data_IF_607402258242
#
_entry.id   IF_607402258242
#
_cell.length_a   1.000
_cell.length_b   1.000
_cell.length_c   1.000
_cell.angle_alpha   90.00
_cell.angle_beta   90.00
_cell.angle_gamma   90.00
#
_symmetry.space_group_name_H-M   'P 1'
#
loop_
_entity.id
_entity.type
_entity.pdbx_description
1 polymer ?
#
# COMPACT_ATOMS: atom_id res chain seq x y z
N UNK A 1 43.74 -6.24 -9.89
CA UNK A 1 42.63 -6.13 -10.20
C UNK A 1 41.22 -5.75 -8.97
N UNK A 2 41.05 -4.98 -8.59
CA UNK A 2 39.81 -4.56 -7.25
C UNK A 2 38.68 -5.48 -7.90
N UNK A 3 38.48 -6.09 -6.76
CA UNK A 3 37.23 -6.87 -6.78
C UNK A 3 36.31 -5.53 -6.50
N UNK A 4 34.94 -5.78 -7.10
CA UNK A 4 34.43 -4.70 -7.16
C UNK A 4 33.57 -4.47 -5.20
N UNK A 5 33.09 -3.04 -5.08
CA UNK A 5 32.69 -3.48 -3.41
C UNK A 5 31.17 -3.57 -4.03
N UNK A 6 31.05 -4.73 -2.85
CA UNK A 6 29.75 -5.60 -2.84
C UNK A 6 28.36 -5.41 -3.36
N UNK A 7 28.49 -3.78 -3.06
CA UNK A 7 27.09 -3.38 -3.16
C UNK A 7 26.62 -3.24 -5.00
N UNK A 8 27.90 -2.94 -5.61
CA UNK A 8 27.95 -2.71 -7.34
C UNK A 8 27.58 -4.18 -7.65
N UNK A 9 28.45 -5.35 -7.14
CA UNK A 9 27.75 -6.89 -7.77
C UNK A 9 26.65 -7.23 -7.21
N UNK A 10 25.93 -6.59 -6.37
CA UNK A 10 24.49 -6.87 -5.91
C UNK A 10 23.64 -6.43 -6.69
N UNK A 11 23.50 -4.97 -7.38
CA UNK A 11 22.74 -4.51 -8.17
C UNK A 11 22.83 -5.02 -9.64
N UNK A 12 23.94 -5.35 -9.80
CA UNK A 12 24.37 -6.19 -11.17
C UNK A 12 23.84 -7.59 -11.39
N UNK A 13 23.26 -8.43 -10.19
CA UNK A 13 22.98 -9.50 -9.86
C UNK A 13 21.08 -9.36 -9.87
N UNK A 14 20.56 -7.99 -9.03
CA UNK A 14 19.25 -7.91 -9.44
C UNK A 14 18.48 -7.55 -10.50
N UNK A 15 19.62 -7.07 -11.12
CA UNK A 15 19.19 -6.53 -12.80
C UNK A 15 19.19 -7.76 -13.26
N UNK A 16 20.04 -8.59 -13.26
CA UNK A 16 20.01 -10.12 -13.90
C UNK A 16 19.06 -10.80 -13.70
N UNK A 17 18.49 -10.85 -12.38
CA UNK A 17 17.00 -11.58 -11.88
C UNK A 17 15.59 -11.13 -12.42
N UNK A 18 15.91 -9.27 -12.58
CA UNK A 18 15.11 -8.81 -13.10
C UNK A 18 14.59 -9.02 -14.49
N UNK A 19 15.56 -9.11 -15.68
CA UNK A 19 15.67 -9.37 -16.74
C UNK A 19 15.03 -10.72 -17.23
N UNK A 20 15.53 -11.74 -15.92
CA UNK A 20 15.32 -13.34 -16.62
C UNK A 20 14.05 -13.13 -16.27
N UNK A 21 13.06 -12.98 -15.30
CA UNK A 21 11.95 -13.11 -15.03
C UNK A 21 11.55 -12.27 -15.88
N UNK A 22 11.16 -11.33 -16.27
CA UNK A 22 10.74 -10.41 -16.96
C UNK A 22 10.31 -11.28 -19.07
N UNK A 23 11.88 -11.86 -19.16
CA UNK A 23 12.12 -12.65 -20.08
C UNK A 23 10.89 -13.59 -19.98
N UNK A 24 11.36 -14.80 -19.39
CA UNK A 24 10.42 -15.60 -18.71
C UNK A 24 9.05 -15.66 -18.79
N UNK A 25 8.38 -14.31 -18.10
CA UNK A 25 6.84 -14.05 -18.16
C UNK A 25 6.52 -14.14 -19.62
N UNK A 26 7.14 -13.17 -20.78
CA UNK A 26 6.68 -13.41 -21.68
C UNK A 26 6.91 -14.40 -22.21
N UNK A 27 7.73 -15.15 -22.29
CA UNK A 27 8.10 -16.56 -23.08
C UNK A 27 6.89 -17.82 -22.48
N UNK A 28 6.26 -17.64 -21.27
CA UNK A 28 5.37 -18.55 -20.93
C UNK A 28 3.94 -17.39 -21.33
N UNK A 29 3.91 -16.86 -21.21
CA UNK A 29 2.94 -15.87 -21.26
C UNK A 29 1.79 -15.60 -20.17
N UNK A 30 2.35 -15.41 -18.80
CA UNK A 30 1.90 -15.80 -17.47
C UNK A 30 2.31 -14.52 -16.58
N UNK A 31 1.32 -13.79 -15.65
CA UNK A 31 1.79 -13.17 -14.91
C UNK A 31 3.25 -13.56 -13.54
N UNK A 32 3.84 -12.56 -13.38
CA UNK A 32 5.09 -13.40 -12.80
C UNK A 32 5.02 -12.05 -11.45
N UNK A 33 4.61 -12.48 -10.25
CA UNK A 33 4.57 -11.64 -8.93
C UNK A 33 6.04 -11.24 -8.25
N UNK A 34 6.71 -10.34 -8.19
CA UNK A 34 8.28 -10.29 -7.13
C UNK A 34 7.54 -9.69 -6.11
N UNK A 35 8.34 -10.27 -5.31
CA UNK A 35 8.35 -9.12 -3.87
C UNK A 35 9.18 -8.52 -3.85
N UNK A 36 9.42 -7.55 -3.14
CA UNK A 36 11.11 -6.44 -3.17
C UNK A 36 10.84 -5.73 -1.88
N UNK A 37 11.58 -5.84 -1.02
CA UNK A 37 12.07 -5.29 0.22
C UNK A 37 12.22 -3.77 -0.22
N UNK A 38 11.87 -3.07 0.73
CA UNK A 38 12.29 -1.47 0.58
C UNK A 38 13.44 -0.78 1.18
N UNK A 39 14.53 -0.11 0.57
CA UNK A 39 15.84 0.52 1.51
C UNK A 39 14.92 0.95 2.82
N UNK A 40 15.56 0.88 3.98
CA UNK A 40 15.30 1.62 5.24
C UNK A 40 15.33 3.36 5.06
N UNK A 41 16.09 4.18 3.68
CA UNK A 41 15.96 5.10 3.35
C UNK A 41 14.74 5.23 3.51
N UNK A 42 13.41 4.78 3.12
CA UNK A 42 11.73 5.40 3.47
C UNK A 42 11.47 5.90 4.31
N UNK A 43 11.79 5.36 5.59
CA UNK A 43 11.60 5.64 6.77
C UNK A 43 12.35 6.95 7.58
N UNK A 44 13.68 7.34 6.93
CA UNK A 44 14.77 7.86 7.42
C UNK A 44 13.74 9.87 6.53
N UNK A 45 13.08 9.27 5.23
CA UNK A 45 12.23 10.55 4.73
C UNK A 45 11.28 11.49 5.98
N UNK A 46 11.67 12.94 6.53
CA UNK A 46 10.35 13.31 6.96
C UNK A 46 9.21 13.64 6.63
N UNK A 47 8.22 13.59 7.35
CA UNK A 47 6.89 13.83 6.44
C UNK A 47 6.22 12.18 6.89
N UNK A 48 5.35 11.84 5.83
CA UNK A 48 4.38 10.78 5.78
C UNK A 48 4.82 9.62 5.45
N UNK A 49 6.59 8.76 4.73
CA UNK A 49 7.38 8.32 4.73
C UNK A 49 6.38 7.26 3.65
N UNK A 50 5.82 7.93 2.70
CA UNK A 50 5.47 7.17 1.44
C UNK A 50 6.11 6.86 0.78
N UNK A 51 6.16 5.32 0.33
CA UNK A 51 7.04 4.36 -0.43
C UNK A 51 6.79 5.18 -1.87
N UNK A 52 8.02 5.86 -2.54
CA UNK A 52 8.13 5.81 -4.20
C UNK A 52 9.35 5.22 -4.81
N UNK A 53 9.39 5.58 -6.12
CA UNK A 53 10.04 4.20 -6.96
C UNK A 53 11.39 4.53 -6.32
N UNK A 54 12.40 4.95 -6.32
CA UNK A 54 13.79 6.10 -5.61
C UNK A 54 13.95 4.73 -3.91
N UNK A 55 12.90 4.28 -3.83
CA UNK A 55 13.27 3.04 -2.76
C UNK A 55 13.13 2.03 -3.01
N UNK A 56 13.54 1.51 -4.38
CA UNK A 56 13.81 0.89 -4.79
C UNK A 56 15.58 1.12 -6.04
N UNK A 57 15.89 1.52 -5.08
CA UNK A 57 17.27 2.59 -6.04
C UNK A 57 18.46 1.50 -5.79
N UNK A 58 18.66 0.50 -4.76
CA UNK A 58 19.61 -0.56 -4.50
C UNK A 58 18.91 -1.32 -5.62
N UNK A 59 18.13 -1.52 -6.51
CA UNK A 59 17.23 -2.41 -7.21
C UNK A 59 16.66 -1.42 -8.66
N UNK A 60 17.20 -0.59 -9.18
CA UNK A 60 16.89 0.28 -9.95
C UNK A 60 16.69 -0.33 -11.26
N UNK A 61 17.30 -1.54 -12.05
CA UNK A 61 16.25 -2.41 -12.68
C UNK A 61 15.04 -3.18 -12.52
N UNK A 62 14.87 -3.37 -11.39
CA UNK A 62 13.47 -3.53 -10.54
C UNK A 62 12.33 -2.93 -11.86
N UNK A 63 13.00 -1.24 -11.21
CA UNK A 63 12.41 -0.42 -11.59
C UNK A 63 11.52 -0.44 -13.22
N UNK A 64 12.90 -0.73 -14.09
CA UNK A 64 13.16 -0.29 -15.67
C UNK A 64 12.24 -1.75 -15.90
N UNK A 65 12.14 -2.62 -15.60
CA UNK A 65 12.53 -4.35 -16.38
C UNK A 65 10.66 -3.89 -15.82
N UNK A 66 9.78 -3.89 -14.67
CA UNK A 66 8.32 -3.98 -14.37
C UNK A 66 6.98 -3.76 -15.05
N UNK A 67 6.99 -4.19 -15.57
CA UNK A 67 5.52 -3.49 -16.37
C UNK A 67 4.44 -2.84 -15.10
N UNK A 68 4.70 -3.40 -13.82
CA UNK A 68 3.76 -2.63 -12.37
C UNK A 68 4.48 -2.79 -11.51
N UNK A 69 4.60 -1.67 -11.17
CA UNK A 69 5.34 -1.82 -9.34
C UNK A 69 4.40 -1.18 -8.66
N UNK A 70 3.40 -2.12 -7.43
CA UNK A 70 2.75 -1.59 -6.35
C UNK A 70 3.51 -1.63 -4.72
N UNK A 71 3.33 -0.50 -4.27
CA UNK A 71 4.05 -0.06 -2.74
C UNK A 71 2.45 -0.39 -1.86
N UNK A 72 2.76 -1.14 -0.61
CA UNK A 72 1.93 -1.03 0.04
C UNK A 72 1.83 -0.14 1.06
N UNK A 73 0.88 1.01 1.88
CA UNK A 73 1.02 1.73 2.65
C UNK A 73 0.17 1.78 3.64
N UNK A 74 0.33 2.02 5.02
CA UNK A 74 -0.54 2.16 6.13
C UNK A 74 -0.28 3.00 6.58
N UNK A 75 -0.93 4.11 6.48
CA UNK A 75 -0.91 5.43 7.12
C UNK A 75 -0.78 5.32 8.72
N UNK A 76 -2.04 4.86 9.35
CA UNK A 76 -1.65 3.89 11.02
C UNK A 76 -0.88 3.58 11.24
N UNK A 77 0.24 2.96 10.47
CA UNK A 77 1.68 2.66 10.92
C UNK A 77 2.48 3.63 11.30
N UNK A 78 2.45 4.77 11.05
CA UNK A 78 3.05 5.98 11.09
C UNK A 78 2.43 7.00 12.19
N UNK A 79 1.04 6.17 12.49
CA UNK A 79 0.49 7.53 13.64
C UNK A 79 -0.07 9.32 12.60
N UNK A 80 -0.28 8.93 11.39
CA UNK A 80 -0.96 9.37 10.39
C UNK A 80 -2.59 8.99 10.64
N UNK A 81 -3.63 9.94 11.32
CA UNK A 81 -4.60 9.69 11.37
C UNK A 81 -5.41 10.11 10.59
N UNK A 82 -5.38 11.08 9.53
CA UNK A 82 -5.72 11.54 8.48
C UNK A 82 -5.74 11.38 7.32
N UNK A 83 -6.42 11.02 5.82
CA UNK A 83 -5.95 11.45 4.94
C UNK A 83 -6.71 11.85 3.98
N UNK A 84 -5.97 12.45 2.87
CA UNK A 84 -7.08 13.40 2.05
C UNK A 84 -6.59 12.01 0.52
N UNK A 85 -8.20 12.17 -0.19
CA UNK A 85 -8.36 11.70 -1.06
C UNK A 85 -8.02 12.73 -2.77
N UNK A 86 -7.97 12.03 -3.50
CA UNK A 86 -7.67 13.13 -4.89
C UNK A 86 -8.51 14.37 -5.05
N UNK A 87 -10.31 14.18 -4.15
CA UNK A 87 -11.14 15.47 -4.08
C UNK A 87 -10.89 16.05 -2.97
N UNK A 88 -10.05 16.09 -2.41
CA UNK A 88 -10.14 16.93 -1.51
C UNK A 88 -10.56 16.09 0.43
N UNK A 89 -11.23 14.88 -0.16
CA UNK A 89 -12.00 14.52 1.14
C UNK A 89 -11.08 13.80 2.38
N UNK A 90 -11.32 14.06 3.58
CA UNK A 90 -10.90 13.66 4.99
C UNK A 90 -11.08 12.02 5.55
N UNK A 91 -10.30 11.50 5.10
CA UNK A 91 -10.62 9.86 5.94
C UNK A 91 -10.01 9.51 6.76
N UNK A 92 -10.90 8.90 7.77
CA UNK A 92 -9.72 8.09 8.64
C UNK A 92 -9.20 7.53 8.22
N UNK A 93 -7.44 6.93 8.88
CA UNK A 93 -6.53 5.92 8.35
C UNK A 93 -6.99 5.10 9.59
N UNK A 94 -7.97 4.82 10.19
CA UNK A 94 -7.84 3.77 11.32
C UNK A 94 -8.58 2.06 10.11
N UNK A 95 -7.46 1.28 10.65
CA UNK A 95 -7.80 0.24 9.59
C UNK A 95 -7.66 -0.26 8.17
N UNK A 96 -6.80 1.51 7.59
CA UNK A 96 -7.07 1.75 6.10
C UNK A 96 -5.44 1.02 6.25
N UNK A 97 -5.38 0.73 4.51
CA UNK A 97 -3.89 0.44 3.44
C UNK A 97 -4.46 1.44 2.30
N UNK A 98 -3.25 1.81 1.43
CA UNK A 98 -3.07 2.17 0.82
C UNK A 98 -2.60 1.08 -0.56
N UNK A 99 -3.01 0.51 -1.23
CA UNK A 99 -1.74 0.31 -2.50
C UNK A 99 -1.78 1.33 -3.66
N UNK A 100 -0.37 2.00 -3.40
CA UNK A 100 0.13 3.04 -4.50
C UNK A 100 0.54 2.17 -5.81
N UNK A 101 0.28 2.75 -6.90
CA UNK A 101 0.09 2.12 -8.13
C UNK A 101 2.00 3.37 -8.68
N UNK A 102 3.19 2.84 -8.46
CA UNK A 102 4.19 3.66 -8.61
C UNK A 102 4.15 3.91 -10.52
N UNK A 103 4.03 2.71 -10.66
CA UNK A 103 4.85 2.62 -12.35
C UNK A 103 3.70 1.77 -12.60
N UNK A 104 2.72 1.92 -14.29
CA UNK A 104 1.88 1.40 -14.75
C UNK A 104 2.06 1.53 -16.34
N UNK A 105 3.04 0.10 -16.93
CA UNK A 105 3.53 0.59 -18.94
C UNK A 105 2.41 0.92 -19.62
N UNK A 106 0.98 0.27 -19.08
CA UNK A 106 -0.09 0.44 -19.74
C UNK A 106 -1.17 1.11 -19.36
N UNK A 107 -1.05 1.98 -18.61
CA UNK A 107 -1.79 3.42 -17.52
C UNK A 107 -1.58 4.08 -16.72
N UNK A 108 -2.55 4.42 -16.23
CA UNK A 108 -1.94 5.91 -15.30
C UNK A 108 -1.10 5.29 -13.76
N UNK A 109 -0.63 6.00 -13.19
CA UNK A 109 -0.26 5.66 -11.42
C UNK A 109 -1.63 6.66 -11.12
N UNK A 110 -1.58 5.75 -9.80
CA UNK A 110 -2.92 6.05 -8.69
C UNK A 110 -2.43 5.48 -7.61
N UNK A 111 -3.50 5.34 -6.86
CA UNK A 111 -3.73 4.75 -5.61
C UNK A 111 -5.15 4.18 -4.95
N UNK A 112 -4.76 2.75 -4.38
CA UNK A 112 -6.38 2.40 -4.46
C UNK A 112 -6.13 1.82 -3.07
N UNK A 113 -7.60 2.49 -1.97
CA UNK A 113 -7.70 2.21 -1.06
C UNK A 113 -8.21 0.74 -0.70
N UNK A 114 -7.93 0.21 0.49
CA UNK A 114 -8.27 -1.02 1.15
C UNK A 114 -8.64 -0.92 2.61
N UNK A 115 -9.26 -1.91 2.56
CA UNK A 115 -9.71 -2.16 4.56
C UNK A 115 -8.67 -3.06 4.87
N UNK A 116 -7.54 -2.84 5.78
CA UNK A 116 -6.70 -3.89 6.50
C UNK A 116 -7.14 -3.91 7.89
N UNK A 117 -7.33 -5.54 7.67
CA UNK A 117 -7.91 -6.22 9.37
C UNK A 117 -6.35 -6.67 9.81
N UNK A 118 -6.08 -5.75 11.00
CA UNK A 118 -4.80 -6.17 11.68
C UNK A 118 -4.86 -7.47 12.62
N UNK A 119 -5.63 -7.86 13.22
CA UNK A 119 -5.69 -9.52 13.52
C UNK A 119 -5.65 -10.64 12.56
N UNK A 120 -5.92 -10.31 11.77
CA UNK A 120 -5.46 -11.52 10.14
C UNK A 120 -4.68 -11.69 9.32
N UNK A 121 -3.85 -10.38 9.34
CA UNK A 121 -2.76 -9.23 8.29
C UNK A 121 -3.50 -9.45 6.76
N UNK A 122 -4.82 -8.97 6.85
CA UNK A 122 -5.68 -9.18 5.78
C UNK A 122 -5.83 -7.71 4.55
N UNK A 123 -5.99 -7.96 3.15
CA UNK A 123 -6.68 -6.57 2.97
C UNK A 123 -7.93 -7.34 2.37
N UNK A 124 -9.35 -6.22 2.76
CA UNK A 124 -10.45 -6.53 1.93
C UNK A 124 -11.26 -4.66 1.32
N UNK A 125 -11.94 -5.26 0.07
CA UNK A 125 -12.40 -4.79 -0.42
C UNK A 125 -12.66 -2.85 0.32
N UNK A 126 -12.36 -2.21 -0.17
CA UNK A 126 -12.99 -0.58 1.10
C UNK A 126 -14.40 -0.81 0.70
N UNK A 127 -15.36 -1.00 -0.16
CA UNK A 127 -16.65 -1.22 -0.48
C UNK A 127 -17.34 -1.61 0.87
N UNK A 128 -16.98 -2.66 0.95
CA UNK A 128 -17.59 -3.54 2.08
C UNK A 128 -17.67 -3.33 3.49
N UNK A 129 -16.61 -2.47 3.52
CA UNK A 129 -15.80 -1.82 4.67
C UNK A 129 -16.91 -0.44 4.88
N UNK A 130 -16.84 0.31 4.21
CA UNK A 130 -17.78 1.25 4.30
C UNK A 130 -19.39 1.45 4.98
N UNK A 131 -19.62 0.42 3.66
CA UNK A 131 -21.09 -0.36 3.93
C UNK A 131 -21.25 -0.69 5.38
N UNK A 132 -20.28 -1.47 5.82
CA UNK A 132 -20.42 -2.22 7.00
C UNK A 132 -20.35 -1.09 8.31
N UNK A 133 -19.58 0.33 7.89
CA UNK A 133 -19.47 1.12 9.22
C UNK A 133 -20.71 2.15 9.00
N UNK A 134 -21.35 2.38 7.73
CA UNK A 134 -22.56 2.83 7.45
C UNK A 134 -23.44 1.93 8.43
N UNK A 135 -23.52 0.97 8.52
CA UNK A 135 -24.77 0.57 9.06
C UNK A 135 -25.18 0.23 10.33
N UNK A 136 -23.64 0.09 10.81
CA UNK A 136 -23.59 0.00 12.32
C UNK A 136 -23.60 1.54 12.60
N UNK A 137 -23.35 2.39 12.22
CA UNK A 137 -23.45 3.87 12.64
C UNK A 137 -24.44 4.06 12.72
N UNK A 138 -25.79 3.50 11.50
CA UNK A 138 -27.15 3.98 11.88
C UNK A 138 -27.76 2.87 12.47
N UNK A 139 -27.01 1.91 13.35
CA UNK A 139 -28.05 1.00 14.26
C UNK A 139 -27.41 1.63 15.85
N UNK A 140 -26.07 2.22 15.94
CA UNK A 140 -25.73 2.78 16.91
C UNK A 140 -26.73 4.23 16.96
N UNK A 141 -27.22 5.06 16.44
CA UNK A 141 -28.13 6.48 16.08
C UNK A 141 -29.98 5.84 16.43
N UNK A 142 -29.82 4.60 15.65
CA UNK A 142 -31.24 4.20 16.25
C UNK A 142 -31.51 3.62 17.92
N UNK A 143 -30.51 3.19 17.84
CA UNK A 143 -30.61 2.63 19.64
C UNK A 143 -30.29 3.85 20.77
N UNK A 144 -29.69 4.89 20.24
CA UNK A 144 -29.85 6.43 21.06
C UNK A 144 -30.69 6.78 20.89
N UNK A 145 -31.75 7.23 19.98
CA UNK A 145 -32.79 7.68 19.83
C UNK A 145 -33.73 6.78 20.47
N UNK A 146 -33.78 5.39 20.30
CA UNK A 146 -34.66 4.36 21.32
C UNK A 146 -34.85 5.14 22.79
N UNK A 147 -33.56 5.36 23.27
CA UNK A 147 -33.45 5.80 24.82
C UNK A 147 -33.56 7.09 25.06
N UNK A 148 -35.19 7.61 25.06
CA UNK A 148 -35.69 8.76 25.20
C UNK A 148 -35.07 9.22 26.46
N UNK A 149 -35.07 10.55 27.62
CA UNK A 149 -34.58 10.64 28.65
C UNK A 149 -35.70 10.20 30.05
N UNK A 150 -36.77 9.79 29.60
CA UNK A 150 -37.71 8.87 30.80
C UNK A 150 -37.17 8.22 31.58
N UNK A 151 -36.42 7.27 31.45
CA UNK A 151 -35.82 6.05 32.00
C UNK A 151 -34.19 6.44 32.63
N UNK A 152 -34.48 7.23 33.63
CA UNK A 152 -33.41 7.32 34.79
C UNK A 152 -34.06 6.77 35.83
N UNK A 153 -33.48 5.03 36.06
CA UNK A 153 -34.24 4.21 37.56
C UNK A 153 -33.69 5.44 38.72
N UNK A 154 -34.86 6.05 39.36
CA UNK A 154 -34.31 6.89 41.32
C UNK A 154 -33.70 5.84 41.51
#
# INVERSE_FOLDING_TARGET
MELPKGSESQQQGIAQISRSLKALAKELNIPIIAISQLSRAVEMRGGERRPQLSDLRDSGAIEQDADLVLFIYRPEYYNIKRIEDDKGEQFDTEGIAEIIIGKNRNGPPGKVLLQFEKKYVRFQNLSRFVEKREMISTEEEEEEEEVSPGDTPF
#
